data_IF_716300005061
#
_entry.id   IF_716300005061
#
_cell.length_a   1.000
_cell.length_b   1.000
_cell.length_c   1.000
_cell.angle_alpha   90.00
_cell.angle_beta   90.00
_cell.angle_gamma   90.00
#
_symmetry.space_group_name_H-M   'P 1'
#
loop_
_entity.id
_entity.type
_entity.pdbx_description
1 polymer ?
#
# COMPACT_ATOMS: atom_id res chain seq x y z
N UNK A 1 10.45 -4.47 13.68
CA UNK A 1 9.99 -5.65 13.20
C UNK A 1 10.50 -6.22 11.90
N UNK A 2 10.17 -7.75 12.09
CA UNK A 2 11.30 -8.55 10.88
C UNK A 2 10.07 -8.72 9.74
N UNK A 3 11.10 -8.88 8.73
CA UNK A 3 10.49 -8.98 7.26
C UNK A 3 11.35 -9.85 6.24
N UNK A 4 11.25 -10.68 5.33
CA UNK A 4 11.97 -10.85 4.51
C UNK A 4 12.15 -10.22 3.23
N UNK A 5 13.30 -9.36 3.02
CA UNK A 5 13.64 -8.41 2.15
C UNK A 5 13.73 -9.01 0.45
N UNK A 6 13.64 -8.05 -0.31
CA UNK A 6 13.38 -8.65 -2.15
C UNK A 6 14.45 -9.80 -2.07
N UNK A 7 15.91 -9.85 -1.58
CA UNK A 7 16.56 -10.90 -1.52
C UNK A 7 16.43 -12.40 -0.57
N UNK A 8 14.91 -12.49 -0.66
CA UNK A 8 14.64 -13.67 0.52
C UNK A 8 15.45 -13.35 2.13
N UNK A 9 16.10 -12.29 2.24
CA UNK A 9 16.83 -12.70 3.57
C UNK A 9 16.14 -11.87 5.00
N UNK A 10 16.23 -12.66 5.68
CA UNK A 10 15.41 -11.68 7.12
C UNK A 10 16.26 -10.18 7.37
N UNK A 11 15.41 -9.15 7.91
CA UNK A 11 15.97 -8.06 7.92
C UNK A 11 14.64 -7.11 9.13
N UNK A 12 15.52 -7.15 10.15
CA UNK A 12 14.57 -5.91 11.16
C UNK A 12 14.53 -4.23 10.59
N UNK A 13 12.80 -3.99 10.46
CA UNK A 13 12.75 -2.60 10.08
C UNK A 13 12.77 -1.91 11.47
N UNK A 14 13.65 -0.83 11.50
CA UNK A 14 14.46 -0.28 13.00
C UNK A 14 13.36 0.57 12.83
N UNK A 15 12.89 1.56 14.19
CA UNK A 15 12.30 2.14 14.30
C UNK A 15 10.77 2.44 14.07
N UNK A 16 9.74 1.32 13.52
CA UNK A 16 8.91 1.08 12.89
C UNK A 16 7.73 2.09 13.61
N UNK A 17 7.51 2.78 14.88
CA UNK A 17 6.84 3.22 15.36
C UNK A 17 6.84 4.59 14.42
N UNK A 18 7.69 5.06 14.12
CA UNK A 18 7.60 6.61 13.15
C UNK A 18 6.61 6.40 12.05
N UNK A 19 6.42 5.53 11.82
CA UNK A 19 5.46 4.99 10.72
C UNK A 19 3.50 5.08 11.15
N UNK A 20 3.81 4.73 12.08
CA UNK A 20 2.19 4.80 12.86
C UNK A 20 1.39 5.89 13.02
N UNK A 21 0.70 5.06 12.13
CA UNK A 21 -1.02 6.16 11.56
C UNK A 21 -0.96 6.81 12.36
N UNK A 22 -1.64 8.01 11.73
CA UNK A 22 -2.22 9.59 12.99
C UNK A 22 -3.28 9.68 11.97
N UNK A 23 -4.46 9.14 12.85
CA UNK A 23 -5.87 9.11 11.75
C UNK A 23 -6.77 10.31 11.45
N UNK A 24 -5.93 11.17 12.56
CA UNK A 24 -6.34 12.83 12.75
C UNK A 24 -5.71 13.71 11.27
N UNK A 25 -4.46 13.06 11.09
CA UNK A 25 -3.63 13.83 10.22
C UNK A 25 -4.24 13.52 8.77
N UNK A 26 -4.51 14.49 8.04
CA UNK A 26 -4.56 14.40 6.42
C UNK A 26 -3.28 13.43 5.70
N UNK A 27 -3.57 13.15 4.65
CA UNK A 27 -2.77 12.24 4.30
C UNK A 27 -2.14 13.35 3.27
N UNK A 28 -0.95 12.86 2.48
CA UNK A 28 -0.21 13.08 1.27
C UNK A 28 -1.27 13.68 0.30
N UNK A 29 -2.22 12.97 -0.61
CA UNK A 29 -3.08 13.35 -0.99
C UNK A 29 -4.87 13.20 -0.55
N UNK A 30 -5.74 13.96 -0.77
CA UNK A 30 -6.94 13.92 -0.92
C UNK A 30 -7.73 12.84 -1.36
N UNK A 31 -7.43 12.03 -2.35
CA UNK A 31 -8.09 10.52 -2.18
C UNK A 31 -7.72 9.58 -1.47
N UNK A 32 -6.08 9.65 -0.91
CA UNK A 32 -5.50 9.08 0.50
C UNK A 32 -6.06 9.42 1.15
N UNK A 33 -6.30 10.20 1.57
CA UNK A 33 -7.18 10.75 3.19
C UNK A 33 -8.60 10.45 2.99
N UNK A 34 -9.40 10.13 1.66
CA UNK A 34 -10.34 9.78 1.63
C UNK A 34 -10.53 8.25 2.04
N UNK A 35 -9.76 7.27 1.40
CA UNK A 35 -9.42 6.13 1.85
C UNK A 35 -8.89 5.62 3.19
N UNK A 36 -8.07 6.69 3.63
CA UNK A 36 -7.79 6.56 5.63
C UNK A 36 -9.10 6.77 6.09
N UNK A 37 -10.03 7.75 5.94
CA UNK A 37 -10.94 7.78 6.66
C UNK A 37 -12.22 6.47 6.61
N UNK A 38 -12.16 6.04 5.49
CA UNK A 38 -12.87 5.07 5.17
C UNK A 38 -12.38 3.35 6.30
N UNK A 39 -11.50 3.59 6.01
CA UNK A 39 -10.03 2.58 7.04
C UNK A 39 -9.78 2.63 8.42
N UNK A 40 -10.73 4.02 8.62
CA UNK A 40 -10.45 3.70 10.36
C UNK A 40 -11.91 3.56 10.97
N UNK A 41 -12.30 3.44 10.18
CA UNK A 41 -14.07 2.66 10.87
C UNK A 41 -13.36 1.23 11.56
N UNK A 42 -12.78 0.14 10.56
CA UNK A 42 -12.52 -0.55 10.45
C UNK A 42 -11.41 -0.88 11.28
N UNK A 43 -10.12 -0.31 11.13
CA UNK A 43 -9.00 -0.81 11.53
C UNK A 43 -8.49 0.94 12.87
N UNK A 44 -9.56 1.89 13.60
CA UNK A 44 -9.14 2.30 14.86
C UNK A 44 -8.03 1.79 15.90
N UNK A 45 -8.51 0.51 16.29
CA UNK A 45 -8.07 -0.37 17.14
C UNK A 45 -6.80 -1.19 17.24
N UNK A 46 -6.26 -1.30 15.84
CA UNK A 46 -5.38 -2.23 15.19
C UNK A 46 -4.00 -0.90 15.29
N UNK A 47 -3.02 -2.16 14.92
CA UNK A 47 -1.53 -1.38 14.72
C UNK A 47 -1.87 -1.26 13.31
N UNK A 48 -1.62 0.03 12.68
CA UNK A 48 -1.92 0.45 11.59
C UNK A 48 -0.83 1.22 11.22
N UNK A 49 0.11 0.96 10.11
CA UNK A 49 1.38 2.11 9.09
C UNK A 49 0.62 2.67 8.06
N UNK A 50 0.93 4.12 7.95
CA UNK A 50 1.22 4.48 7.11
C UNK A 50 2.18 5.35 6.22
N UNK A 51 2.39 4.81 4.97
CA UNK A 51 3.99 5.61 4.45
C UNK A 51 4.69 4.38 4.79
N UNK A 52 4.89 3.10 5.12
CA UNK A 52 5.40 2.29 5.48
C UNK A 52 6.61 1.33 4.32
N UNK A 53 7.63 1.64 5.04
CA UNK A 53 8.89 1.39 4.68
C UNK A 53 9.05 0.00 3.59
N UNK A 54 9.32 -0.31 2.85
CA UNK A 54 9.53 -1.82 2.29
C UNK A 54 10.89 -1.97 2.92
N UNK A 55 11.23 -2.51 4.00
CA UNK A 55 12.18 -2.98 4.38
C UNK A 55 13.66 -3.30 3.06
N UNK A 56 14.43 -2.49 3.13
CA UNK A 56 15.41 -2.83 1.60
C UNK A 56 15.35 -1.94 0.68
N UNK A 57 14.69 -0.99 1.01
CA UNK A 57 14.15 -0.33 -0.03
C UNK A 57 14.01 1.27 -0.29
N UNK A 58 13.47 1.81 -0.56
CA UNK A 58 13.31 3.15 -0.39
C UNK A 58 11.76 3.14 -0.20
N UNK A 59 11.25 1.93 -1.07
CA UNK A 59 9.48 1.83 -1.30
C UNK A 59 8.79 2.31 0.18
N UNK A 60 7.11 2.67 -0.40
CA UNK A 60 6.88 2.18 0.97
C UNK A 60 5.27 1.93 0.50
N UNK A 61 4.68 1.45 1.68
CA UNK A 61 3.41 1.01 1.14
C UNK A 61 2.24 1.83 2.02
N UNK A 62 1.53 2.48 1.02
CA UNK A 62 0.90 3.22 1.39
C UNK A 62 -0.02 3.38 3.22
N UNK A 63 -0.93 2.33 3.36
CA UNK A 63 -1.22 1.87 4.52
C UNK A 63 -0.71 0.48 4.95
N UNK A 64 -0.57 -0.41 5.94
CA UNK A 64 -0.36 -1.53 6.50
C UNK A 64 -1.00 -1.66 7.89
N UNK A 65 -1.94 -2.74 7.96
CA UNK A 65 -2.31 -3.17 9.18
C UNK A 65 -1.53 -4.38 9.38
N UNK A 66 -0.70 -4.53 10.92
CA UNK A 66 -0.40 -5.46 11.26
C UNK A 66 -0.53 -6.45 11.66
N UNK A 67 -1.62 -6.41 12.84
CA UNK A 67 -2.85 -7.24 12.97
C UNK A 67 -2.77 -8.24 12.15
N UNK A 68 -4.03 -7.37 10.99
CA UNK A 68 -4.06 -8.69 9.91
C UNK A 68 -3.40 -9.17 9.03
N UNK A 69 -2.24 -8.39 8.44
CA UNK A 69 -1.94 -8.64 7.42
C UNK A 69 -2.22 -7.93 6.39
N UNK A 70 -2.69 -7.11 5.92
CA UNK A 70 -3.46 -6.23 4.82
C UNK A 70 -2.58 -5.24 4.91
N UNK A 71 -2.14 -4.99 3.48
CA UNK A 71 -2.01 -3.15 3.01
C UNK A 71 -2.56 -2.65 1.59
N UNK A 72 -3.06 -1.37 1.86
CA UNK A 72 -3.79 -0.94 1.02
C UNK A 72 -2.96 0.13 0.22
N UNK A 73 -2.78 0.12 -0.91
CA UNK A 73 -2.05 0.70 -1.73
C UNK A 73 -3.31 1.49 -2.77
N UNK A 74 -2.78 2.69 -2.89
CA UNK A 74 -4.09 4.01 -3.32
C UNK A 74 -3.54 4.66 -4.54
N UNK A 75 -3.56 4.17 -5.50
CA UNK A 75 -2.96 4.27 -6.53
C UNK A 75 -3.59 5.75 -7.16
N UNK A 76 -2.58 6.67 -8.14
CA UNK A 76 -3.01 8.11 -8.59
C UNK A 76 -3.62 8.10 -9.72
N UNK A 77 -3.69 9.22 -10.45
CA UNK A 77 -4.82 8.66 -11.39
C UNK A 77 -3.92 8.22 -12.90
N UNK A 78 -2.83 8.47 -12.86
CA UNK A 78 -1.63 8.14 -13.55
C UNK A 78 -1.76 6.43 -14.47
N UNK A 79 -2.09 5.67 -12.60
CA UNK A 79 -2.65 4.29 -13.07
C UNK A 79 -3.40 3.76 -13.87
N UNK A 80 -4.49 4.97 -14.17
CA UNK A 80 -5.56 4.41 -14.75
C UNK A 80 -5.30 4.92 -16.66
N UNK A 81 -4.25 5.22 -16.56
CA UNK A 81 -3.77 5.90 -17.86
C UNK A 81 -2.77 5.27 -18.86
N UNK A 82 -2.08 4.26 -17.81
CA UNK A 82 -1.07 3.49 -18.57
C UNK A 82 -1.09 3.35 -19.83
N UNK A 83 -2.19 2.95 -20.70
CA UNK A 83 -1.87 2.57 -22.37
C UNK A 83 -1.70 3.48 -22.86
N UNK A 84 -2.45 5.11 -22.37
CA UNK A 84 -1.68 6.23 -23.05
C UNK A 84 -0.75 6.56 -22.89
N UNK A 85 0.21 6.28 -21.54
CA UNK A 85 1.39 6.74 -21.47
C UNK A 85 2.43 6.35 -21.61
N UNK A 86 2.06 4.94 -21.94
CA UNK A 86 2.54 3.76 -22.59
C UNK A 86 3.38 4.25 -23.65
N UNK A 87 3.53 4.85 -24.86
CA UNK A 87 3.58 4.95 -25.93
C UNK A 87 4.13 6.36 -26.01
N UNK A 88 4.40 7.26 -24.79
CA UNK A 88 4.87 8.80 -24.36
C UNK A 88 6.15 8.88 -23.35
N UNK A 89 5.86 7.81 -22.42
CA UNK A 89 6.83 7.76 -21.60
C UNK A 89 7.03 5.96 -20.84
N UNK A 90 7.38 5.45 -21.96
CA UNK A 90 7.71 3.99 -21.73
C UNK A 90 8.73 3.58 -20.48
N UNK A 91 9.82 4.49 -20.29
CA UNK A 91 10.25 3.90 -18.95
C UNK A 91 10.01 4.50 -17.69
N UNK A 92 8.95 5.62 -17.54
CA UNK A 92 7.68 6.03 -16.66
C UNK A 92 7.49 4.89 -16.51
N UNK A 93 6.32 4.26 -17.42
CA UNK A 93 5.61 2.72 -17.01
C UNK A 93 6.67 1.94 -16.77
N UNK A 94 7.82 1.52 -17.41
CA UNK A 94 8.52 0.20 -16.71
C UNK A 94 8.97 0.57 -15.58
N UNK A 95 9.20 1.65 -15.19
CA UNK A 95 9.60 1.83 -13.57
C UNK A 95 8.61 1.77 -12.30
N UNK A 96 7.50 2.19 -13.06
CA UNK A 96 6.40 1.93 -12.07
C UNK A 96 5.34 0.56 -11.61
N UNK A 97 5.98 -0.20 -13.39
CA UNK A 97 5.18 -1.47 -12.88
C UNK A 97 6.70 -2.67 -11.82
N UNK A 98 7.77 -2.20 -12.25
CA UNK A 98 9.12 -2.78 -11.13
C UNK A 98 8.81 -2.19 -9.72
N UNK A 99 8.33 -0.93 -9.64
CA UNK A 99 8.06 -0.76 -8.08
C UNK A 99 6.76 -1.58 -7.51
N UNK A 100 6.32 -1.52 -8.51
CA UNK A 100 4.39 -2.35 -7.91
C UNK A 100 4.41 -3.85 -7.82
N UNK A 101 5.64 -4.36 -8.33
CA UNK A 101 6.13 -5.95 -8.57
C UNK A 101 7.00 -6.16 -7.64
N UNK A 102 7.53 -5.48 -7.01
CA UNK A 102 8.35 -5.19 -5.86
C UNK A 102 7.52 -5.29 -4.54
N UNK A 103 6.54 -4.49 -4.23
CA UNK A 103 5.71 -4.34 -3.89
C UNK A 103 4.89 -5.21 -3.05
N UNK A 104 4.20 -6.18 -4.49
CA UNK A 104 3.79 -7.00 -4.34
C UNK A 104 4.79 -8.57 -3.82
N UNK A 105 5.68 -8.42 -4.55
CA UNK A 105 6.67 -9.64 -3.53
C UNK A 105 6.86 -9.52 -2.39
N UNK A 106 7.14 -8.11 -1.80
CA UNK A 106 7.40 -7.90 -0.46
C UNK A 106 6.00 -8.53 0.56
N UNK A 107 4.93 -7.97 -0.25
CA UNK A 107 3.68 -8.60 0.53
C UNK A 107 3.31 -10.40 0.47
N UNK A 108 3.70 -10.45 -0.59
CA UNK A 108 4.16 -12.20 -0.91
C UNK A 108 4.56 -13.26 0.04
N UNK A 109 6.33 -12.45 0.19
CA UNK A 109 7.30 -13.13 1.21
C UNK A 109 6.54 -13.25 2.49
N UNK A 110 6.23 -11.89 2.97
CA UNK A 110 5.67 -11.54 4.32
C UNK A 110 4.23 -11.99 4.69
N UNK A 111 3.53 -12.93 3.63
CA UNK A 111 2.00 -13.18 4.03
C UNK A 111 1.06 -12.35 3.57
N UNK A 112 1.66 -11.28 3.56
CA UNK A 112 0.42 -9.76 3.46
C UNK A 112 -0.20 -10.03 1.98
N UNK A 113 -1.46 -9.68 2.81
CA UNK A 113 -2.28 -9.19 1.49
C UNK A 113 -2.47 -7.64 0.89
N UNK A 114 -2.52 -7.46 -0.49
CA UNK A 114 -2.39 -6.02 -0.88
C UNK A 114 -3.26 -6.16 -1.70
N UNK A 115 -4.35 -5.10 -1.15
CA UNK A 115 -5.35 -4.43 -1.95
C UNK A 115 -5.13 -3.27 -2.69
N UNK A 116 -5.43 -3.07 -3.43
CA UNK A 116 -5.33 -1.33 -4.41
C UNK A 116 -7.05 -1.02 -4.90
N UNK A 117 -6.88 0.34 -4.58
CA UNK A 117 -7.95 1.40 -4.77
C UNK A 117 -7.29 2.47 -5.88
N UNK A 118 -8.40 2.49 -6.53
CA UNK A 118 -8.22 3.61 -7.33
C UNK A 118 -8.97 4.37 -7.74
N UNK A 119 -8.67 6.14 -8.21
CA UNK A 119 -9.71 6.99 -7.84
C UNK A 119 -11.30 6.96 -8.18
N UNK A 120 -11.22 6.28 -9.46
CA UNK A 120 -13.11 5.95 -9.85
C UNK A 120 -13.73 4.56 -9.30
N UNK A 121 -13.01 3.95 -8.23
CA UNK A 121 -13.31 3.01 -7.44
C UNK A 121 -14.85 3.57 -6.47
N UNK A 122 -15.31 2.86 -6.17
CA UNK A 122 -16.64 3.44 -4.78
C UNK A 122 -15.80 2.71 -3.29
N UNK A 123 -15.61 3.63 -2.61
CA UNK A 123 -14.57 3.15 -1.50
C UNK A 123 -16.57 2.52 -0.70
N UNK A 124 -15.82 0.80 -0.43
CA UNK A 124 -16.77 0.72 0.38
C UNK A 124 -16.08 -0.78 0.17
N UNK A 125 -16.67 -1.76 1.62
CA UNK A 125 -15.67 -3.25 1.87
C UNK A 125 -16.32 -3.70 0.63
N UNK A 126 -17.07 -4.21 -0.15
CA UNK A 126 -16.84 -5.09 -1.31
C UNK A 126 -15.98 -4.82 -2.19
N UNK A 127 -15.42 -3.93 -2.02
CA UNK A 127 -14.10 -3.42 -3.39
C UNK A 127 -13.09 -4.50 -2.88
N UNK A 128 -13.12 -4.54 -0.95
CA UNK A 128 -11.89 -5.07 -0.40
C UNK A 128 -12.36 -6.54 -0.78
N UNK A 129 -13.40 -7.02 -0.69
CA UNK A 129 -13.79 -8.55 -0.50
C UNK A 129 -13.41 -8.76 -1.81
N UNK A 130 -13.56 -7.88 -2.91
CA UNK A 130 -13.79 -8.29 -4.38
C UNK A 130 -11.69 -8.77 -4.70
N UNK A 131 -11.61 -8.57 -3.82
CA UNK A 131 -9.58 -8.79 -3.64
C UNK A 131 -9.83 -9.85 -2.90
N UNK A 132 -10.40 -10.50 -2.39
CA UNK A 132 -10.21 -11.61 -0.73
C UNK A 132 -9.51 -10.65 -0.05
N UNK A 133 -10.03 -9.67 0.37
CA UNK A 133 -9.78 -9.15 1.85
C UNK A 133 -10.87 -8.76 2.65
N UNK A 134 -10.62 -9.20 3.88
CA UNK A 134 -11.42 -8.28 4.87
C UNK A 134 -10.96 -7.91 5.75
N UNK A 135 -11.69 -6.53 5.94
CA UNK A 135 -10.95 -5.57 6.81
C UNK A 135 -11.52 -5.72 8.07
#
# INVERSE_FOLDING_TARGET
MKFIDQYGKERNLKNAKKYLIDWHKPSRSKFQTKVKKFLFEYWQNDIVFEEFRVVGTRLTLDFYNANKKIAVEVQGAQHTKYVKFFHKNHFKYSDQLKRDEKKLDFCQANGIKLAEVYPQDEIQASLFKNQDIYL
#
